data_IF_939604171633
#
_entry.id   IF_939604171633
#
_cell.length_a   1.000
_cell.length_b   1.000
_cell.length_c   1.000
_cell.angle_alpha   90.00
_cell.angle_beta   90.00
_cell.angle_gamma   90.00
#
_symmetry.space_group_name_H-M   'P 1'
#
loop_
_entity.id
_entity.type
_entity.pdbx_description
1 polymer ?
#
# COMPACT_ATOMS: atom_id res chain seq x y z
N UNK A 1 14.78 -4.51 -19.92
CA UNK A 1 12.88 -4.35 -19.79
C UNK A 1 13.00 -4.41 -18.68
N UNK A 2 13.65 -5.35 -17.52
CA UNK A 2 13.13 -5.97 -15.91
C UNK A 2 13.69 -4.19 -15.24
N UNK A 3 14.14 -3.40 -15.31
CA UNK A 3 14.14 -1.84 -14.91
C UNK A 3 12.72 -1.19 -15.73
N UNK A 4 12.34 -1.43 -16.61
CA UNK A 4 11.30 -0.32 -17.23
C UNK A 4 10.36 -1.34 -16.56
N UNK A 5 10.25 -2.85 -16.47
CA UNK A 5 8.83 -3.08 -15.58
C UNK A 5 8.74 -2.79 -14.50
N UNK A 6 10.07 -2.60 -13.92
CA UNK A 6 10.15 -2.52 -12.28
C UNK A 6 9.43 -1.15 -12.22
N UNK A 7 9.79 -0.17 -12.78
CA UNK A 7 9.66 1.24 -12.30
C UNK A 7 7.63 1.12 -12.63
N UNK A 8 7.66 0.57 -14.00
CA UNK A 8 6.10 0.83 -14.06
C UNK A 8 5.21 0.05 -13.15
N UNK A 9 5.89 -1.38 -12.55
CA UNK A 9 4.75 -1.68 -11.55
C UNK A 9 5.06 -1.13 -10.65
N UNK A 10 5.79 -0.38 -9.52
CA UNK A 10 5.96 0.69 -8.37
C UNK A 10 5.10 1.59 -8.69
N UNK A 11 4.92 2.82 -9.81
CA UNK A 11 4.07 3.28 -10.28
C UNK A 11 2.49 2.97 -10.27
N UNK A 12 1.70 1.73 -11.00
CA UNK A 12 1.03 1.09 -11.13
C UNK A 12 0.97 0.60 -9.74
N UNK A 13 1.25 -0.15 -8.74
CA UNK A 13 0.82 -0.52 -7.63
C UNK A 13 0.33 0.72 -6.41
N UNK A 14 1.46 2.03 -6.23
CA UNK A 14 0.97 3.27 -5.90
C UNK A 14 -0.31 4.57 -6.59
N UNK A 15 -0.08 3.96 -7.69
CA UNK A 15 -1.41 4.53 -7.66
C UNK A 15 -2.97 4.48 -7.44
N UNK A 16 -2.67 2.60 -7.21
CA UNK A 16 -3.56 1.63 -6.91
C UNK A 16 -3.72 1.87 -5.27
N UNK A 17 -2.68 2.17 -4.63
CA UNK A 17 -2.70 2.29 -3.08
C UNK A 17 -3.54 4.17 -2.97
N UNK A 18 -3.19 4.80 -3.24
CA UNK A 18 -3.44 6.06 -3.43
C UNK A 18 -4.89 6.11 -3.56
N UNK A 19 -5.68 5.50 -4.89
CA UNK A 19 -6.59 5.67 -5.55
C UNK A 19 -7.93 4.61 -4.69
N UNK A 20 -7.66 3.77 -3.78
CA UNK A 20 -8.32 2.72 -2.84
C UNK A 20 -8.44 3.30 -1.08
N UNK A 21 -6.90 3.74 -0.96
CA UNK A 21 -6.69 3.72 0.58
C UNK A 21 -6.95 5.30 0.61
N UNK A 22 -6.37 6.71 0.07
CA UNK A 22 -6.75 7.72 -0.05
C UNK A 22 -7.80 8.86 -0.81
N UNK A 23 -8.61 8.08 -1.10
CA UNK A 23 -10.20 8.51 -1.52
C UNK A 23 -9.66 9.16 -3.07
N UNK A 24 -8.77 8.54 -3.38
CA UNK A 24 -8.14 9.06 -5.10
C UNK A 24 -8.22 10.34 -5.25
N UNK A 25 -8.24 11.41 -6.09
CA UNK A 25 -8.06 12.64 -6.82
C UNK A 25 -9.48 13.19 -7.43
N UNK A 26 -9.77 14.40 -6.71
CA UNK A 26 -10.89 14.80 -8.23
C UNK A 26 -10.11 15.74 -9.30
N UNK A 27 -8.67 16.21 -9.23
CA UNK A 27 -7.82 16.03 -10.51
C UNK A 27 -6.56 15.59 -10.59
N UNK A 28 -6.14 15.70 -11.27
CA UNK A 28 -4.80 14.94 -12.33
C UNK A 28 -3.66 15.18 -11.27
N UNK A 29 -3.42 16.59 -11.04
CA UNK A 29 -2.47 16.98 -10.21
C UNK A 29 -2.35 16.62 -8.48
N UNK A 30 -3.80 16.71 -8.33
CA UNK A 30 -3.64 16.18 -6.31
C UNK A 30 -3.40 14.40 -6.68
N UNK A 31 -3.60 13.76 -7.34
CA UNK A 31 -3.34 12.67 -7.96
C UNK A 31 -1.77 11.88 -7.65
N UNK A 32 -0.86 13.07 -8.66
CA UNK A 32 0.28 12.76 -8.81
C UNK A 32 0.68 13.42 -7.90
N UNK A 33 0.74 14.55 -6.59
CA UNK A 33 1.09 15.07 -5.63
C UNK A 33 0.95 13.73 -4.37
N UNK A 34 0.30 13.42 -4.48
CA UNK A 34 -0.26 12.09 -3.08
C UNK A 34 0.74 10.94 -3.65
N UNK A 35 0.36 10.40 -5.23
CA UNK A 35 1.57 8.97 -5.31
C UNK A 35 3.00 9.35 -5.07
N UNK A 36 3.26 10.77 -5.63
CA UNK A 36 4.57 11.19 -5.31
C UNK A 36 5.39 10.95 -4.02
N UNK A 37 4.54 11.63 -3.08
CA UNK A 37 4.47 12.07 -1.00
C UNK A 37 4.01 10.47 -0.88
N UNK A 38 3.85 9.45 -1.65
CA UNK A 38 3.94 7.64 -0.55
C UNK A 38 4.81 7.09 -1.22
N UNK A 39 5.26 7.34 -2.66
CA UNK A 39 6.77 6.78 -3.01
C UNK A 39 7.89 7.65 -2.02
N UNK A 40 7.94 8.70 -1.78
CA UNK A 40 8.68 9.06 -0.75
C UNK A 40 9.23 8.63 0.57
N UNK A 41 7.55 8.35 0.93
CA UNK A 41 7.48 7.37 1.87
C UNK A 41 8.06 6.28 2.18
N UNK A 42 8.16 5.54 1.37
CA UNK A 42 8.29 4.24 1.17
C UNK A 42 9.74 4.30 0.85
N UNK A 43 9.99 5.61 0.30
CA UNK A 43 11.75 5.23 -0.43
C UNK A 43 12.52 5.56 1.55
N UNK A 44 12.32 6.41 2.24
CA UNK A 44 12.59 6.86 3.29
C UNK A 44 12.21 5.61 4.63
N UNK A 45 11.59 4.63 4.42
CA UNK A 45 10.76 3.45 4.93
C UNK A 45 12.34 2.30 4.69
N UNK A 46 12.83 2.25 3.19
CA UNK A 46 13.79 1.80 2.78
C UNK A 46 15.06 1.71 3.19
N UNK A 47 15.15 3.19 3.18
CA UNK A 47 16.51 3.89 4.08
C UNK A 47 16.91 3.31 5.36
N UNK A 48 15.76 3.80 6.15
CA UNK A 48 15.98 3.48 7.72
C UNK A 48 15.53 1.57 8.07
N UNK A 49 14.74 0.94 7.13
CA UNK A 49 14.46 -0.23 7.64
C UNK A 49 15.98 -1.34 7.16
N UNK A 50 16.42 -2.22 7.76
CA UNK A 50 17.40 -2.93 7.62
C UNK A 50 16.89 -4.04 6.68
N UNK A 51 17.41 -4.81 5.80
CA UNK A 51 16.64 -5.86 4.87
C UNK A 51 16.46 -7.34 5.85
N UNK A 52 15.26 -7.33 5.75
CA UNK A 52 14.44 -8.57 6.22
C UNK A 52 14.77 -9.68 6.03
N UNK A 53 15.00 -10.82 6.67
CA UNK A 53 15.52 -12.23 5.75
C UNK A 53 13.74 -12.72 5.80
N UNK A 54 13.78 -13.23 4.24
CA UNK A 54 12.50 -14.23 3.98
C UNK A 54 11.78 -14.45 4.77
N UNK A 55 11.94 -15.78 5.88
CA UNK A 55 11.31 -16.08 6.86
C UNK A 55 10.54 -15.40 7.86
N UNK A 56 11.08 -14.20 8.06
CA UNK A 56 10.44 -13.50 9.16
C UNK A 56 9.46 -12.24 8.27
N UNK A 57 9.92 -11.59 6.87
CA UNK A 57 8.74 -11.20 6.14
C UNK A 57 7.70 -12.11 5.64
N UNK A 58 7.26 -13.47 5.71
CA UNK A 58 6.36 -13.83 5.79
C UNK A 58 5.48 -14.24 6.78
N UNK A 59 5.94 -14.28 8.24
CA UNK A 59 5.25 -14.45 9.35
C UNK A 59 4.66 -12.92 9.76
N UNK A 60 5.73 -11.98 9.36
CA UNK A 60 4.93 -10.60 9.76
C UNK A 60 3.96 -10.14 8.58
N UNK A 61 3.82 -10.74 7.23
CA UNK A 61 2.87 -10.53 6.16
C UNK A 61 1.22 -11.43 6.62
N UNK A 62 1.99 -12.67 7.48
CA UNK A 62 0.81 -13.63 7.90
C UNK A 62 -0.10 -12.50 8.81
N UNK A 63 0.26 -11.86 10.06
CA UNK A 63 -0.12 -11.28 10.80
C UNK A 63 -1.08 -10.06 10.35
N UNK A 64 -0.40 -9.08 9.73
CA UNK A 64 -1.03 -8.06 8.70
C UNK A 64 -2.35 -8.58 7.74
N UNK A 65 -2.04 -10.01 7.20
CA UNK A 65 -3.33 -10.51 6.42
C UNK A 65 -4.64 -10.57 7.83
N UNK A 66 -4.73 -11.09 8.88
CA UNK A 66 -5.32 -11.63 9.78
C UNK A 66 -5.77 -10.68 9.95
N UNK A 67 -5.28 -9.30 10.88
CA UNK A 67 -5.52 -8.00 11.15
C UNK A 67 -6.54 -7.23 10.14
N UNK A 68 -5.88 -7.12 8.62
CA UNK A 68 -6.68 -6.72 7.90
C UNK A 68 -7.85 -7.50 7.24
N UNK A 69 -8.18 -8.90 7.60
CA UNK A 69 -9.40 -9.77 7.30
C UNK A 69 -10.40 -9.41 8.68
N UNK A 70 -9.82 -9.62 9.82
CA UNK A 70 -10.96 -8.47 10.95
C UNK A 70 -11.41 -7.56 10.72
N UNK A 71 -10.40 -6.48 9.90
CA UNK A 71 -10.90 -4.84 9.86
C UNK A 71 -11.67 -5.01 8.91
N UNK A 72 -11.58 -5.93 7.78
CA UNK A 72 -12.66 -6.44 6.28
C UNK A 72 -14.08 -6.91 7.42
N UNK A 73 -14.07 -7.88 7.83
CA UNK A 73 -14.89 -8.19 8.28
C UNK A 73 -15.74 -7.51 9.27
N UNK A 74 -15.02 -6.66 9.88
CA UNK A 74 -16.05 -5.49 10.55
C UNK A 74 -16.54 -4.20 9.41
N UNK A 75 -15.97 -3.82 8.57
CA UNK A 75 -16.28 -2.93 7.53
C UNK A 75 -17.64 -3.46 7.53
N UNK A 76 -18.05 -4.87 7.22
CA UNK A 76 -19.07 -5.49 6.29
C UNK A 76 -20.30 -5.92 7.17
N UNK A 77 -19.65 -5.88 8.77
CA UNK A 77 -21.04 -6.43 9.58
C UNK A 77 -20.96 -5.11 10.09
N UNK A 78 -20.63 -4.24 10.14
CA UNK A 78 -21.02 -2.61 10.76
C UNK A 78 -21.88 -1.79 10.24
N UNK A 79 -22.76 -1.70 8.83
CA UNK A 79 -23.27 -1.40 7.69
C UNK A 79 -24.63 -2.28 8.00
N UNK A 80 -24.18 -3.81 7.98
CA UNK A 80 -25.50 -4.46 7.91
C UNK A 80 -26.25 -4.76 9.55
N UNK A 81 -26.28 -3.61 10.60
CA UNK A 81 -27.01 -3.91 11.81
C UNK A 81 -27.31 -4.56 12.87
N UNK A 82 -25.72 -5.26 12.89
CA UNK A 82 -25.66 -6.00 13.87
C UNK A 82 -24.49 -4.95 15.16
#
# INVERSE_FOLDING_TARGET
MIEAAHIIKGFVVMGLAVALFLGGAGTLPVFIGKTFGFLVVLTVLRVVMARLRIDHILEFYWVLAIVAGVDLIRVILVPAGL
#
